data_IF_272138520594
#
_entry.id   IF_272138520594
#
_cell.length_a   1.000
_cell.length_b   1.000
_cell.length_c   1.000
_cell.angle_alpha   90.00
_cell.angle_beta   90.00
_cell.angle_gamma   90.00
#
_symmetry.space_group_name_H-M   'P 1'
#
loop_
_entity.id
_entity.type
_entity.pdbx_description
1 polymer ?
#
# COMPACT_ATOMS: atom_id res chain seq x y z
N UNK A 1 7.52 -7.12 -12.87
CA UNK A 1 6.61 -6.49 -12.02
C UNK A 1 5.24 -6.47 -12.06
N UNK A 2 4.64 -6.10 -13.73
CA UNK A 2 3.29 -6.07 -13.87
C UNK A 2 2.66 -7.43 -13.89
N UNK A 3 3.55 -8.83 -13.71
CA UNK A 3 3.45 -9.78 -13.24
C UNK A 3 2.70 -9.99 -11.98
N UNK A 4 3.81 -9.26 -10.84
CA UNK A 4 3.74 -9.79 -9.89
C UNK A 4 2.15 -8.79 -9.02
N UNK A 5 2.15 -7.58 -9.68
CA UNK A 5 0.73 -6.97 -9.61
C UNK A 5 -0.14 -8.21 -10.14
N UNK A 6 -0.69 -8.19 -10.86
CA UNK A 6 -2.20 -8.77 -11.37
C UNK A 6 -1.99 -10.46 -10.79
N UNK A 7 -0.90 -11.17 -9.58
CA UNK A 7 -0.82 -12.12 -8.83
C UNK A 7 -1.18 -11.83 -7.96
N UNK A 8 -0.95 -10.37 -7.21
CA UNK A 8 -1.81 -10.36 -6.00
C UNK A 8 -2.79 -9.84 -6.32
N UNK A 9 -3.26 -9.44 -7.29
CA UNK A 9 -4.78 -8.86 -7.41
C UNK A 9 -5.85 -10.10 -7.82
N UNK A 10 -5.01 -11.20 -8.44
CA UNK A 10 -5.90 -12.45 -8.31
C UNK A 10 -5.91 -13.08 -7.06
N UNK A 11 -4.82 -13.05 -5.79
CA UNK A 11 -5.19 -13.33 -4.61
C UNK A 11 -6.19 -12.66 -4.12
N UNK A 12 -5.88 -11.85 -3.76
CA UNK A 12 -6.80 -10.63 -3.51
C UNK A 12 -8.71 -11.01 -3.88
N UNK A 13 -8.40 -11.27 -5.31
CA UNK A 13 -10.21 -11.55 -5.56
C UNK A 13 -10.84 -12.61 -4.91
N UNK A 14 -9.74 -14.04 -5.25
CA UNK A 14 -9.62 -15.22 -4.38
C UNK A 14 -10.03 -15.27 -3.32
N UNK A 15 -9.72 -14.41 -2.12
CA UNK A 15 -10.25 -13.94 -1.05
C UNK A 15 -11.44 -13.60 -0.89
N UNK A 16 -12.35 -13.19 -2.27
CA UNK A 16 -13.40 -12.20 -2.01
C UNK A 16 -13.45 -11.07 -2.05
N UNK A 17 -12.00 -10.75 -2.25
CA UNK A 17 -12.56 -8.82 -2.31
C UNK A 17 -12.27 -8.16 -3.88
N UNK A 18 -12.79 -7.28 -4.08
CA UNK A 18 -13.05 -6.67 -5.05
C UNK A 18 -11.95 -5.60 -5.26
N UNK A 19 -11.08 -5.37 -6.49
CA UNK A 19 -9.75 -4.24 -6.50
C UNK A 19 -11.18 -3.34 -7.59
N UNK A 20 -10.44 -2.47 -7.21
CA UNK A 20 -10.52 -0.72 -8.52
C UNK A 20 -9.29 -0.66 -8.76
N UNK A 21 -8.52 -0.60 -9.45
CA UNK A 21 -7.38 -0.23 -10.32
C UNK A 21 -7.49 1.03 -11.11
N UNK A 22 -6.30 1.83 -10.83
CA UNK A 22 -6.40 3.26 -11.97
C UNK A 22 -4.98 3.11 -12.09
N UNK A 23 -4.86 3.02 -13.20
CA UNK A 23 -3.14 3.28 -13.98
C UNK A 23 -3.27 4.58 -14.91
N UNK A 24 -2.49 5.24 -14.56
CA UNK A 24 -2.87 6.46 -15.50
C UNK A 24 -1.22 6.80 -16.00
N UNK A 25 -0.01 6.08 -15.46
CA UNK A 25 1.64 5.93 -15.10
C UNK A 25 2.09 4.54 -15.64
N UNK A 26 2.75 4.48 -16.29
CA UNK A 26 3.55 2.89 -16.28
C UNK A 26 4.71 2.95 -15.10
N UNK A 27 4.72 1.36 -14.71
CA UNK A 27 5.68 1.44 -13.56
C UNK A 27 7.10 1.26 -14.45
N UNK A 28 7.43 1.17 -15.63
CA UNK A 28 8.47 1.31 -16.02
C UNK A 28 9.36 2.75 -16.21
N UNK A 29 8.53 3.22 -15.64
CA UNK A 29 9.00 5.06 -16.02
C UNK A 29 10.13 5.01 -13.97
N UNK A 30 10.18 4.00 -13.49
CA UNK A 30 10.73 4.07 -11.94
C UNK A 30 12.27 3.78 -12.52
N UNK A 31 13.36 3.99 -11.63
CA UNK A 31 14.44 3.82 -11.41
C UNK A 31 14.75 2.60 -10.17
N UNK A 32 13.64 1.65 -9.86
CA UNK A 32 14.03 0.90 -8.78
C UNK A 32 14.11 -0.53 -8.90
N UNK A 33 15.18 -1.03 -8.68
CA UNK A 33 15.21 -2.44 -9.45
C UNK A 33 13.99 -3.28 -8.78
N UNK A 34 13.62 -4.17 -10.23
CA UNK A 34 12.37 -4.92 -9.84
C UNK A 34 11.91 -5.40 -8.66
N UNK A 35 13.27 -6.60 -7.86
CA UNK A 35 13.11 -7.35 -7.00
C UNK A 35 12.81 -6.49 -5.72
N UNK A 36 13.17 -5.28 -6.03
CA UNK A 36 13.03 -4.16 -4.80
C UNK A 36 11.61 -3.68 -4.64
N UNK A 37 11.04 -3.36 -5.97
CA UNK A 37 9.60 -2.68 -6.21
C UNK A 37 8.68 -3.99 -5.79
N UNK A 38 8.85 -5.10 -6.13
CA UNK A 38 8.38 -6.41 -5.71
C UNK A 38 8.40 -6.40 -4.26
N UNK A 39 9.18 -6.67 -3.52
CA UNK A 39 8.76 -6.66 -2.51
C UNK A 39 8.22 -5.26 -1.87
N UNK A 40 8.51 -4.11 -2.03
CA UNK A 40 7.48 -3.01 -1.80
C UNK A 40 6.24 -3.19 -1.89
N UNK A 41 5.53 -3.85 -3.26
CA UNK A 41 4.10 -3.85 -3.67
C UNK A 41 3.69 -4.75 -2.94
N UNK A 42 4.27 -5.94 -2.74
CA UNK A 42 3.95 -7.10 -2.23
C UNK A 42 3.33 -6.78 -0.66
N UNK A 43 4.33 -6.07 0.10
CA UNK A 43 3.79 -5.86 1.42
C UNK A 43 3.12 -5.09 1.50
N UNK A 44 2.66 -3.65 0.63
CA UNK A 44 1.52 -2.97 0.66
C UNK A 44 0.46 -3.96 0.41
N UNK A 45 -0.02 -4.56 -0.63
CA UNK A 45 -1.05 -5.38 -0.95
C UNK A 45 -1.29 -6.47 0.43
N UNK A 46 -0.15 -7.23 0.81
CA UNK A 46 -0.59 -8.43 2.04
C UNK A 46 -0.87 -7.48 2.96
N UNK A 47 -0.92 -6.45 3.26
CA UNK A 47 -1.08 -5.36 4.42
C UNK A 47 -2.52 -4.91 4.65
N UNK A 48 -2.77 -4.88 3.15
CA UNK A 48 -4.39 -4.18 2.74
C UNK A 48 -5.05 -5.37 2.74
N UNK A 49 -5.19 -6.79 1.99
CA UNK A 49 -5.54 -7.69 1.74
C UNK A 49 -6.24 -8.46 3.14
N UNK A 50 -5.01 -8.40 4.09
CA UNK A 50 -4.88 -9.13 5.27
C UNK A 50 -5.96 -8.39 6.44
N UNK A 51 -5.99 -6.78 6.33
CA UNK A 51 -6.97 -6.17 6.95
C UNK A 51 -8.25 -6.49 5.92
N UNK A 52 -8.75 -5.99 4.57
CA UNK A 52 -10.13 -6.57 4.37
C UNK A 52 -10.70 -7.86 5.09
N UNK A 53 -9.40 -9.26 4.78
CA UNK A 53 -10.36 -10.23 4.84
C UNK A 53 -10.64 -10.70 6.25
N UNK A 54 -9.88 -9.84 7.60
CA UNK A 54 -9.98 -9.60 8.52
C UNK A 54 -11.28 -9.12 9.47
N UNK A 55 -11.52 -7.77 8.25
CA UNK A 55 -12.44 -6.84 8.69
C UNK A 55 -14.07 -7.51 7.45
N UNK A 56 -13.70 -8.36 7.04
CA UNK A 56 -15.07 -9.01 5.99
C UNK A 56 -15.92 -7.89 5.62
N UNK A 57 -14.37 -6.83 5.10
CA UNK A 57 -15.35 -5.23 4.08
C UNK A 57 -15.83 -5.69 2.90
N UNK A 58 -16.94 -5.48 2.62
CA UNK A 58 -17.40 -5.40 1.03
C UNK A 58 -17.22 -4.40 -0.04
N UNK A 59 -16.28 -3.36 0.30
CA UNK A 59 -15.89 -2.22 -0.08
C UNK A 59 -14.64 -3.16 -1.16
N UNK A 60 -14.00 -1.65 -2.09
CA UNK A 60 -13.58 -2.52 -3.22
C UNK A 60 -11.60 -2.00 -2.26
N UNK A 61 -10.78 -2.66 -2.65
CA UNK A 61 -9.18 -2.44 -2.79
C UNK A 61 -9.05 -1.35 -3.52
N UNK A 62 -8.43 -0.43 -3.54
CA UNK A 62 -8.47 0.35 -4.60
C UNK A 62 -6.49 0.39 -4.68
N UNK A 63 -6.00 0.62 -5.80
CA UNK A 63 -4.97 0.17 -6.22
C UNK A 63 -4.58 1.61 -7.68
N UNK A 64 -3.85 2.20 -7.54
CA UNK A 64 -3.36 3.54 -8.21
C UNK A 64 -1.65 4.07 -8.30
N UNK A 65 -2.07 4.34 -9.41
CA UNK A 65 -0.69 4.26 -10.25
C UNK A 65 -0.74 5.58 -11.23
N UNK A 66 -0.09 6.95 -10.83
CA UNK A 66 -0.17 8.30 -11.02
C UNK A 66 1.47 8.66 -11.32
N UNK A 67 1.41 9.45 -12.06
CA UNK A 67 2.46 10.15 -12.32
C UNK A 67 2.26 11.55 -11.50
N UNK A 68 3.12 12.35 -10.64
CA UNK A 68 2.86 13.59 -10.16
C UNK A 68 4.42 14.37 -10.44
N UNK A 69 4.51 15.86 -9.75
CA UNK A 69 5.13 16.48 -9.83
C UNK A 69 6.34 16.00 -9.51
N UNK A 70 6.24 15.29 -8.23
CA UNK A 70 7.83 14.36 -7.32
C UNK A 70 8.06 13.32 -8.11
N UNK A 71 7.59 12.67 -8.92
CA UNK A 71 7.84 11.23 -9.62
C UNK A 71 6.49 10.26 -9.74
N UNK A 72 6.60 9.13 -9.83
CA UNK A 72 5.47 8.30 -10.11
C UNK A 72 5.24 7.95 -8.95
N UNK A 73 3.93 8.05 -8.30
CA UNK A 73 2.94 7.59 -7.37
C UNK A 73 2.22 6.40 -7.04
N UNK A 74 2.54 5.16 -6.27
CA UNK A 74 2.16 3.99 -6.36
C UNK A 74 1.32 4.22 -5.39
N UNK A 75 -0.45 3.87 -5.04
CA UNK A 75 -1.16 4.21 -4.01
C UNK A 75 -1.63 3.04 -3.73
N UNK A 76 -2.09 2.07 -2.59
CA UNK A 76 -3.20 1.24 -2.07
C UNK A 76 -3.89 1.50 -1.08
N UNK A 77 -5.33 1.56 -1.08
CA UNK A 77 -6.03 1.71 -0.20
C UNK A 77 -6.89 1.00 0.40
N UNK A 78 -7.11 0.53 1.63
CA UNK A 78 -8.34 -0.48 1.84
C UNK A 78 -9.15 0.23 2.95
N UNK A 79 -10.38 -0.16 3.01
CA UNK A 79 -11.86 0.38 4.00
C UNK A 79 -11.00 0.13 5.18
N UNK A 80 -11.39 1.48 6.17
CA UNK A 80 -10.58 1.11 7.48
C UNK A 80 -11.39 2.65 8.15
N UNK A 81 -11.36 1.93 9.73
CA UNK A 81 -11.90 2.85 10.88
C UNK A 81 -10.85 4.22 10.46
N UNK A 82 -11.63 5.43 10.90
CA UNK A 82 -10.47 6.58 10.76
C UNK A 82 -9.09 6.35 12.54
N UNK A 83 -7.81 6.67 11.99
CA UNK A 83 -6.76 6.02 12.84
C UNK A 83 -6.31 7.01 13.44
N UNK A 84 -6.18 7.49 14.19
CA UNK A 84 -5.68 8.71 14.70
C UNK A 84 -4.40 9.10 14.31
N UNK A 85 -3.88 10.73 14.19
CA UNK A 85 -2.65 10.86 14.02
C UNK A 85 -1.71 10.66 14.88
N UNK A 86 -1.51 10.08 15.96
CA UNK A 86 -0.71 9.40 16.71
C UNK A 86 -0.02 7.59 16.23
N UNK A 87 -1.34 7.45 16.35
CA UNK A 87 -1.39 5.97 15.33
C UNK A 87 -0.74 5.55 13.73
N UNK A 88 -1.41 6.20 13.65
CA UNK A 88 -0.61 6.88 11.81
C UNK A 88 1.02 7.04 11.87
N UNK A 89 1.42 7.83 13.06
CA UNK A 89 2.80 8.26 13.22
C UNK A 89 3.90 6.84 14.00
N UNK A 90 2.81 5.93 14.39
CA UNK A 90 3.26 4.93 15.05
C UNK A 90 3.24 3.26 14.40
N UNK A 91 2.87 3.64 13.60
CA UNK A 91 2.19 2.05 12.80
C UNK A 91 3.53 1.38 11.92
N UNK A 92 4.74 2.31 11.88
CA UNK A 92 5.75 1.90 11.01
C UNK A 92 6.95 1.60 12.33
N UNK A 93 6.75 1.73 13.52
CA UNK A 93 7.54 1.53 14.55
C UNK A 93 7.74 0.39 14.92
N UNK A 94 8.76 -0.38 15.40
CA UNK A 94 9.00 -2.08 15.39
C UNK A 94 8.04 -2.39 16.53
N UNK A 95 7.69 -3.55 15.77
CA UNK A 95 6.40 -3.76 16.56
C UNK A 95 5.77 -3.44 17.06
N UNK A 96 5.20 -2.36 16.41
CA UNK A 96 3.68 -1.47 17.07
C UNK A 96 2.98 -2.42 15.90
N UNK A 97 1.93 -2.72 16.53
CA UNK A 97 0.38 -3.11 15.60
C UNK A 97 -0.49 -3.43 16.40
N UNK A 98 -1.63 -2.94 16.18
CA UNK A 98 -2.83 -2.72 16.19
C UNK A 98 -4.01 -4.38 16.10
N UNK A 99 -3.37 -4.87 14.77
CA UNK A 99 -4.00 -6.34 14.25
C UNK A 99 -3.62 -7.42 14.76
N UNK A 100 -2.05 -7.52 15.30
CA UNK A 100 -1.40 -9.08 15.25
C UNK A 100 0.29 -8.53 15.01
N UNK A 101 1.09 -9.74 16.20
CA UNK A 101 2.19 -9.16 16.23
C UNK A 101 2.99 -8.65 14.40
N UNK A 102 2.79 -9.64 13.53
CA UNK A 102 3.45 -9.80 12.24
C UNK A 102 3.01 -8.69 11.52
N UNK A 103 2.07 -7.66 11.75
CA UNK A 103 1.98 -6.68 11.03
C UNK A 103 2.96 -5.37 11.19
N UNK A 104 2.76 -5.28 12.26
CA UNK A 104 4.24 -4.07 13.03
C UNK A 104 5.47 -4.26 11.94
N UNK A 105 5.96 -5.27 12.02
CA UNK A 105 7.13 -5.82 11.46
C UNK A 105 7.22 -5.55 10.31
N UNK A 106 6.17 -6.05 9.57
CA UNK A 106 5.92 -5.48 8.15
C UNK A 106 6.27 -4.29 7.68
N UNK A 107 5.37 -3.31 8.10
CA UNK A 107 5.50 -1.93 7.72
C UNK A 107 7.01 -1.09 8.45
N UNK A 108 7.26 -1.72 9.79
CA UNK A 108 8.66 -1.03 10.23
C UNK A 108 9.68 -1.59 8.86
N UNK A 109 9.90 -2.82 8.57
CA UNK A 109 10.70 -3.40 7.51
C UNK A 109 10.52 -2.50 5.76
N UNK A 110 8.71 -2.50 5.76
CA UNK A 110 8.85 -1.30 4.41
C UNK A 110 9.06 0.05 4.74
N UNK A 111 9.13 0.29 5.67
CA UNK A 111 9.60 1.89 5.89
C UNK A 111 11.33 1.92 5.61
N UNK A 112 12.27 0.49 5.90
CA UNK A 112 13.04 0.84 6.16
C UNK A 112 13.74 0.58 4.81
N UNK A 113 13.28 -0.24 3.92
CA UNK A 113 13.17 -0.28 2.41
C UNK A 113 13.08 0.81 1.98
N UNK A 114 11.83 1.64 1.91
CA UNK A 114 11.64 2.99 1.25
C UNK A 114 12.54 3.77 1.66
N UNK A 115 13.46 3.72 2.33
CA UNK A 115 14.10 4.85 2.93
C UNK A 115 15.22 4.57 2.42
N UNK A 116 15.94 3.30 2.51
CA UNK A 116 17.06 3.11 1.48
C UNK A 116 17.12 3.21 0.30
N UNK A 117 16.14 3.10 -0.48
CA UNK A 117 15.75 3.67 -1.91
C UNK A 117 15.94 5.05 -2.38
N UNK A 118 15.54 5.75 -0.91
CA UNK A 118 15.66 7.66 -1.45
C UNK A 118 14.38 7.37 -1.55
N UNK A 119 13.04 6.75 -1.63
CA UNK A 119 11.75 7.17 -1.59
C UNK A 119 11.30 7.89 -0.60
N UNK A 120 9.68 8.35 -0.99
CA UNK A 120 8.51 8.33 -0.02
C UNK A 120 7.56 8.06 0.71
N UNK A 121 7.23 7.53 1.84
CA UNK A 121 6.23 6.64 1.87
C UNK A 121 5.28 7.74 3.05
N UNK A 122 4.26 7.57 2.41
CA UNK A 122 2.71 7.76 3.06
C UNK A 122 1.62 7.22 3.74
N UNK A 123 1.53 7.96 4.53
CA UNK A 123 0.04 6.62 5.15
C UNK A 123 -0.83 7.84 5.34
N UNK A 124 -2.25 7.92 4.66
CA UNK A 124 -3.02 8.97 5.40
C UNK A 124 -4.37 8.51 5.23
N UNK A 125 -5.77 8.91 5.82
CA UNK A 125 -6.98 8.69 6.61
C UNK A 125 -7.40 9.48 4.87
N UNK A 126 -8.43 8.84 4.06
CA UNK A 126 -9.50 9.60 2.89
C UNK A 126 -10.49 9.03 3.12
N UNK A 127 -11.61 9.96 3.15
CA UNK A 127 -12.94 9.24 2.89
C UNK A 127 -13.14 9.47 1.44
N UNK A 128 -14.35 8.43 1.06
CA UNK A 128 -14.61 8.13 -0.59
C UNK A 128 -16.13 7.90 0.00
N UNK A 129 -16.93 8.33 -0.87
CA UNK A 129 -18.24 7.98 -0.36
C UNK A 129 -18.72 6.97 0.62
N UNK A 130 -18.67 8.70 1.60
CA UNK A 130 -18.78 8.05 3.11
C UNK A 130 -18.06 7.08 3.75
N UNK A 131 -16.96 6.35 2.90
CA UNK A 131 -16.13 5.45 3.59
C UNK A 131 -14.79 6.31 4.05
N UNK A 132 -14.31 5.46 5.14
CA UNK A 132 -12.91 6.20 5.36
C UNK A 132 -11.79 4.96 4.63
N UNK A 133 -10.99 5.46 4.08
CA UNK A 133 -10.07 4.66 3.71
C UNK A 133 -8.81 4.50 4.46
N UNK A 134 -7.53 4.07 4.55
CA UNK A 134 -6.08 3.61 4.75
C UNK A 134 -5.24 4.04 3.46
N UNK A 135 -4.74 5.15 3.24
CA UNK A 135 -4.01 4.83 1.94
C UNK A 135 -2.36 4.90 2.46
N UNK A 136 -1.93 4.02 1.50
CA UNK A 136 -0.46 4.13 1.89
C UNK A 136 0.00 3.93 0.26
N UNK A 137 1.00 5.41 0.30
CA UNK A 137 1.98 5.49 -0.85
C UNK A 137 2.84 5.99 -0.78
N UNK A 138 3.60 5.66 -2.06
CA UNK A 138 4.87 5.31 -2.21
C UNK A 138 5.61 6.08 -3.23
N UNK A 139 6.46 7.36 -3.18
CA UNK A 139 6.65 8.04 -4.07
C UNK A 139 8.22 7.64 -4.85
N UNK A 140 8.25 7.17 -5.92
CA UNK A 140 9.23 6.80 -6.77
C UNK A 140 9.97 8.17 -7.27
N UNK A 141 11.14 8.71 -7.19
CA UNK A 141 11.52 9.60 -7.77
C UNK A 141 11.97 8.88 -8.94
N UNK A 142 11.63 10.36 -10.19
CA UNK A 142 11.96 10.09 -11.67
C UNK A 142 14.02 9.70 -11.57
N UNK A 143 14.60 8.92 -11.82
CA UNK A 143 15.77 9.15 -11.81
C UNK A 143 16.91 9.71 -13.02
#
# INVERSE_FOLDING_TARGET
>A
IIAHVFEKITEAQEAGIKVNMRLTSDLADCKIQDIQMIEILGTLFDNAIQDMIKSKCTHYLLFEVKKTDLGVMISIGNPHEKISTHDLERMFENGYSTKGENRGIGLYHLKQLVKKQEMELMVENKCIADQNYIYFSVVLGEG
#
